data_IF_306679386348
#
_entry.id   IF_306679386348
#
_cell.length_a   1.000
_cell.length_b   1.000
_cell.length_c   1.000
_cell.angle_alpha   90.00
_cell.angle_beta   90.00
_cell.angle_gamma   90.00
#
_symmetry.space_group_name_H-M   'P 1'
#
loop_
_entity.id
_entity.type
_entity.pdbx_description
1 polymer ?
#
# COMPACT_ATOMS: atom_id res chain seq x y z
N UNK A 1 10.63 -11.95 25.48
CA UNK A 1 12.02 -11.81 25.19
C UNK A 1 12.11 -12.73 24.28
N UNK A 2 12.35 -11.94 23.06
CA UNK A 2 12.93 -13.47 22.10
C UNK A 2 14.41 -13.45 21.88
N UNK A 3 14.97 -15.04 22.14
CA UNK A 3 15.81 -15.62 22.87
C UNK A 3 17.16 -14.47 21.91
N UNK A 4 17.90 -14.59 22.89
CA UNK A 4 19.19 -13.91 22.15
C UNK A 4 19.58 -12.78 21.77
N UNK A 5 17.96 -11.87 21.69
CA UNK A 5 18.03 -10.30 21.59
C UNK A 5 18.97 -9.65 23.19
N UNK A 6 19.89 -8.60 22.37
CA UNK A 6 21.19 -7.76 23.20
C UNK A 6 20.06 -7.02 24.30
N UNK A 7 20.75 -7.33 25.71
CA UNK A 7 19.98 -6.37 26.45
C UNK A 7 20.52 -5.20 26.10
N UNK A 8 19.56 -4.07 25.95
CA UNK A 8 20.08 -2.75 25.53
C UNK A 8 20.55 -2.49 26.98
N UNK A 9 21.81 -1.21 26.41
CA UNK A 9 23.21 -0.51 26.99
C UNK A 9 22.22 0.18 27.83
N UNK A 10 23.01 0.61 29.43
CA UNK A 10 22.71 1.17 30.01
C UNK A 10 22.47 2.50 30.00
N UNK A 11 21.33 3.15 29.46
CA UNK A 11 20.85 4.17 28.75
C UNK A 11 21.38 5.44 29.50
N UNK A 12 21.20 6.83 29.19
CA UNK A 12 21.23 8.30 30.00
C UNK A 12 19.98 8.23 30.37
N UNK A 13 19.94 8.97 32.01
CA UNK A 13 18.93 9.55 32.38
C UNK A 13 17.51 10.26 31.85
N UNK A 14 18.11 11.10 30.54
CA UNK A 14 16.81 11.32 29.49
C UNK A 14 17.06 10.80 27.82
N UNK A 15 17.36 9.45 28.28
CA UNK A 15 16.57 8.33 26.75
C UNK A 15 15.70 7.53 27.42
N UNK A 16 14.49 7.52 26.40
CA UNK A 16 13.86 6.41 26.63
C UNK A 16 13.89 5.64 25.24
N UNK A 17 14.66 3.92 25.21
CA UNK A 17 14.52 3.52 23.84
C UNK A 17 13.10 2.33 24.28
N UNK A 18 12.24 2.92 22.85
CA UNK A 18 10.96 1.80 23.02
C UNK A 18 11.09 0.98 22.17
N UNK A 19 11.64 -0.08 22.07
CA UNK A 19 11.21 -1.10 20.81
C UNK A 19 10.30 -2.38 21.28
N UNK A 20 9.69 -2.68 20.74
CA UNK A 20 8.57 -3.55 20.63
C UNK A 20 8.69 -4.98 21.47
N UNK A 21 10.30 -5.34 20.41
CA UNK A 21 10.99 -6.71 21.46
C UNK A 21 10.90 -6.90 23.15
N UNK A 22 11.28 -5.76 23.56
CA UNK A 22 11.41 -5.35 24.57
C UNK A 22 9.95 -6.27 25.46
N UNK A 23 8.84 -5.94 24.83
CA UNK A 23 7.47 -6.19 25.32
C UNK A 23 7.27 -7.71 24.46
N UNK A 24 8.61 -8.64 23.81
CA UNK A 24 7.90 -9.80 22.84
C UNK A 24 6.21 -9.54 21.83
N UNK A 25 6.73 -8.13 20.91
CA UNK A 25 5.71 -8.11 20.29
C UNK A 25 6.55 -8.21 18.77
N UNK A 26 6.10 -8.87 17.86
CA UNK A 26 7.05 -8.99 16.65
C UNK A 26 7.43 -8.10 15.73
N UNK A 27 8.53 -7.54 15.63
CA UNK A 27 8.89 -6.24 14.97
C UNK A 27 8.98 -6.73 13.38
N UNK A 28 8.94 -7.61 12.78
CA UNK A 28 8.43 -7.77 11.58
C UNK A 28 7.65 -8.12 10.91
N UNK A 29 6.57 -8.47 11.77
CA UNK A 29 4.59 -8.48 11.76
C UNK A 29 3.93 -7.94 12.36
N UNK A 30 4.28 -7.88 13.78
CA UNK A 30 2.93 -7.50 14.51
C UNK A 30 3.19 -5.93 14.66
N UNK A 31 4.24 -5.27 14.96
CA UNK A 31 4.01 -3.70 15.04
C UNK A 31 5.39 -3.43 14.24
N UNK A 32 5.21 -1.92 13.54
CA UNK A 32 6.26 -1.33 12.34
C UNK A 32 6.43 0.08 13.84
N UNK A 33 7.71 1.21 12.95
CA UNK A 33 7.75 2.32 13.87
C UNK A 33 6.87 3.00 13.62
N UNK A 34 6.46 3.07 12.92
CA UNK A 34 4.78 4.32 12.12
C UNK A 34 3.87 3.68 13.29
N UNK A 35 3.73 2.11 13.26
CA UNK A 35 2.71 2.06 14.18
C UNK A 35 2.90 2.23 15.56
N UNK A 36 3.89 2.22 15.56
CA UNK A 36 4.43 2.83 17.30
C UNK A 36 4.68 4.18 17.81
N UNK A 37 4.84 4.50 16.42
CA UNK A 37 4.93 5.94 16.74
C UNK A 37 3.45 6.71 16.63
N UNK A 38 2.75 6.37 16.29
CA UNK A 38 0.81 6.57 16.03
C UNK A 38 0.52 6.47 17.66
N UNK A 39 0.81 5.08 17.68
CA UNK A 39 0.07 4.70 19.32
C UNK A 39 1.07 5.45 20.13
N UNK A 40 2.06 6.00 20.15
CA UNK A 40 2.07 7.13 21.30
C UNK A 40 1.99 8.30 21.05
N UNK A 41 1.45 8.76 19.78
CA UNK A 41 0.62 9.80 20.08
C UNK A 41 -0.77 9.72 20.38
N UNK A 42 -1.40 8.69 20.85
CA UNK A 42 -2.99 8.03 20.85
C UNK A 42 -2.73 8.26 22.24
N UNK A 43 -1.76 7.84 23.15
CA UNK A 43 -1.14 7.56 24.53
C UNK A 43 -0.97 9.43 25.07
N UNK A 44 -0.45 10.16 24.24
CA UNK A 44 -0.13 11.80 24.60
C UNK A 44 -1.46 12.47 24.20
N UNK A 45 -2.55 11.96 23.81
CA UNK A 45 -4.01 12.43 23.32
C UNK A 45 -4.33 11.85 22.09
N UNK A 46 -5.93 11.50 22.99
CA UNK A 46 -7.26 10.13 22.12
C UNK A 46 -7.09 11.43 20.77
N UNK A 47 -7.04 12.46 20.80
CA UNK A 47 -7.43 12.81 19.34
C UNK A 47 -7.28 12.55 18.28
N UNK A 48 -5.41 11.96 18.63
CA UNK A 48 -4.46 11.36 17.79
C UNK A 48 -4.63 10.15 16.66
N UNK A 49 -6.15 9.61 17.44
CA UNK A 49 -6.66 8.18 16.28
C UNK A 49 -6.80 9.01 14.74
N UNK A 50 -7.08 10.64 14.62
CA UNK A 50 -6.84 10.53 13.32
C UNK A 50 -5.14 11.09 12.32
N UNK A 51 -4.42 10.60 13.08
CA UNK A 51 -3.34 10.32 12.86
C UNK A 51 -3.23 8.88 12.25
N UNK A 52 -4.36 8.14 12.01
CA UNK A 52 -4.23 6.48 11.12
C UNK A 52 -4.02 6.42 9.96
N UNK A 53 -4.19 7.59 8.84
CA UNK A 53 -3.63 6.98 8.01
C UNK A 53 -2.06 7.10 8.00
N UNK A 54 -1.44 7.55 8.57
CA UNK A 54 0.46 7.70 8.53
C UNK A 54 1.20 6.49 9.27
N UNK A 55 0.15 6.28 10.14
CA UNK A 55 0.75 5.05 11.05
C UNK A 55 0.83 4.08 10.19
N UNK A 56 -0.77 3.77 9.62
CA UNK A 56 -1.02 2.41 8.42
C UNK A 56 0.07 2.53 7.14
N UNK A 57 0.26 3.65 6.90
CA UNK A 57 0.76 3.73 5.24
C UNK A 57 2.22 3.36 5.32
N UNK A 58 2.62 3.37 6.64
CA UNK A 58 3.80 3.29 6.99
C UNK A 58 4.13 1.38 7.51
N UNK A 59 3.03 0.98 7.58
CA UNK A 59 3.00 -0.81 7.88
C UNK A 59 2.34 -1.05 6.55
N UNK A 60 1.72 -0.87 5.76
CA UNK A 60 1.42 -0.84 4.38
C UNK A 60 3.07 -1.40 3.25
N UNK A 61 3.46 -0.01 3.93
CA UNK A 61 4.70 0.24 3.04
C UNK A 61 6.24 -0.72 3.57
N UNK A 62 5.78 -1.18 4.80
CA UNK A 62 6.42 -2.61 5.23
C UNK A 62 6.01 -3.68 4.75
N UNK A 63 4.74 -4.23 4.18
CA UNK A 63 4.54 -5.03 4.01
C UNK A 63 3.27 -6.08 5.09
N UNK A 64 3.20 -5.19 6.08
CA UNK A 64 3.02 -6.34 7.59
C UNK A 64 1.62 -6.34 7.04
N UNK A 65 0.95 -5.70 5.84
CA UNK A 65 -0.74 -6.43 5.77
C UNK A 65 -1.14 -7.62 5.00
N UNK A 66 0.08 -7.98 4.45
CA UNK A 66 -0.31 -9.01 3.73
C UNK A 66 -0.51 -10.29 4.30
N UNK A 67 -1.41 -10.63 3.70
CA UNK A 67 -2.23 -12.27 4.76
C UNK A 67 -3.09 -11.66 5.95
N UNK A 68 -3.23 -10.19 5.94
CA UNK A 68 -4.11 -9.53 7.00
C UNK A 68 -3.14 -9.03 8.18
N UNK A 69 -3.33 -7.68 8.69
CA UNK A 69 -2.75 -7.56 10.27
C UNK A 69 -2.62 -8.16 11.21
N UNK A 70 -1.77 -8.33 12.01
CA UNK A 70 -1.67 -9.33 13.11
C UNK A 70 -1.34 -8.91 14.55
N UNK A 71 -1.37 -9.24 15.39
CA UNK A 71 -0.68 -8.50 16.65
C UNK A 71 -1.50 -7.20 17.09
N UNK A 72 -0.39 -6.58 17.44
CA UNK A 72 -0.70 -5.14 18.00
C UNK A 72 -0.60 -4.05 16.83
N UNK A 73 -0.63 -4.34 15.46
CA UNK A 73 -1.06 -3.84 14.47
C UNK A 73 -2.63 -4.12 13.89
N UNK A 74 -3.12 -5.34 13.95
CA UNK A 74 -4.20 -5.19 13.64
C UNK A 74 -5.40 -5.03 14.89
N UNK A 75 -4.99 -5.09 16.22
CA UNK A 75 -5.45 -4.25 16.79
C UNK A 75 -5.77 -2.63 17.46
N UNK A 76 -4.82 -2.10 16.17
CA UNK A 76 -4.77 -0.94 16.18
C UNK A 76 -5.38 -0.42 15.30
N UNK A 77 -5.65 -1.48 13.72
CA UNK A 77 -6.25 -1.25 12.59
C UNK A 77 -8.08 -1.20 13.20
N UNK A 78 -8.09 -2.35 13.97
CA UNK A 78 -9.41 -2.72 14.34
C UNK A 78 -10.24 -1.60 14.92
N UNK A 79 -9.98 -1.08 15.66
CA UNK A 79 -9.79 -0.25 16.34
C UNK A 79 -10.31 1.57 15.86
N UNK A 80 -8.98 1.40 14.49
CA UNK A 80 -9.26 2.74 13.81
C UNK A 80 -10.52 2.28 12.76
N UNK A 81 -10.86 1.36 12.39
CA UNK A 81 -12.05 1.07 11.80
C UNK A 81 -13.43 1.33 12.50
N UNK A 82 -13.79 0.58 13.66
CA UNK A 82 -14.69 0.78 14.90
C UNK A 82 -14.71 2.05 14.94
N UNK A 83 -14.07 3.17 14.85
CA UNK A 83 -14.20 4.94 15.17
C UNK A 83 -14.30 5.44 13.50
N UNK A 84 -14.08 4.63 12.37
CA UNK A 84 -14.76 4.84 11.43
C UNK A 84 -13.49 5.80 10.29
N UNK A 85 -12.40 5.92 11.25
CA UNK A 85 -11.28 6.83 10.60
C UNK A 85 -10.52 6.17 9.30
N UNK A 86 -10.75 4.82 9.63
CA UNK A 86 -10.48 3.43 8.30
C UNK A 86 -11.86 2.93 8.10
N UNK A 87 -11.50 2.42 6.52
CA UNK A 87 -12.56 1.86 6.17
C UNK A 87 -12.10 0.61 5.59
N UNK A 88 -12.21 -1.03 6.02
CA UNK A 88 -12.25 -1.92 5.50
C UNK A 88 -12.65 -1.77 3.95
N UNK A 89 -11.64 -2.27 3.09
CA UNK A 89 -12.70 -2.66 1.65
C UNK A 89 -12.17 -3.56 1.07
N UNK A 90 -12.89 -4.71 0.45
CA UNK A 90 -12.34 -6.17 -0.11
C UNK A 90 -11.81 -4.77 -1.60
N UNK A 91 -10.98 -5.36 -1.79
CA UNK A 91 -9.82 -5.00 -3.07
C UNK A 91 -9.41 -6.16 -4.26
N UNK A 92 -9.18 -5.56 -5.15
CA UNK A 92 -7.83 -5.68 -6.18
C UNK A 92 -7.07 -4.63 -5.99
N UNK A 93 -5.88 -5.21 -6.02
CA UNK A 93 -4.59 -4.72 -5.87
C UNK A 93 -4.21 -4.05 -7.24
N UNK A 94 -5.06 -2.48 -7.64
CA UNK A 94 -4.69 -2.04 -8.81
C UNK A 94 -5.22 -0.83 -7.98
N UNK A 95 -3.96 -0.04 -8.02
CA UNK A 95 -3.80 1.44 -7.81
C UNK A 95 -3.94 2.69 -8.84
N UNK A 96 -4.77 3.50 -8.64
CA UNK A 96 -5.16 4.46 -9.91
C UNK A 96 -6.48 5.66 -9.81
N UNK A 97 -6.83 6.65 -10.75
CA UNK A 97 -8.24 7.37 -10.64
C UNK A 97 -9.24 6.07 -11.44
N UNK A 98 -8.75 6.04 -12.08
CA UNK A 98 -9.46 4.47 -12.77
C UNK A 98 -9.47 3.47 -13.23
N UNK A 99 -10.28 2.51 -13.32
CA UNK A 99 -9.85 0.88 -13.47
C UNK A 99 -8.91 0.39 -14.46
N UNK A 100 -9.13 1.19 -16.02
CA UNK A 100 -8.54 1.54 -16.97
C UNK A 100 -6.86 1.93 -16.74
N UNK A 101 -6.66 2.94 -16.05
CA UNK A 101 -5.34 3.54 -15.37
C UNK A 101 -4.61 3.13 -14.86
N UNK A 102 -5.47 2.31 -13.50
CA UNK A 102 -4.67 1.04 -12.62
C UNK A 102 -4.35 0.22 -12.96
N UNK A 103 -5.10 -0.75 -14.15
CA UNK A 103 -4.36 -1.66 -15.01
C UNK A 103 -3.55 -1.75 -15.93
N UNK A 104 -3.42 -0.78 -16.27
CA UNK A 104 -2.24 0.01 -17.11
C UNK A 104 -1.02 0.41 -16.85
N UNK A 105 -1.32 0.88 -15.18
CA UNK A 105 -0.58 1.39 -14.43
C UNK A 105 0.47 0.30 -13.76
N UNK A 106 -0.57 -1.04 -13.75
CA UNK A 106 -0.18 -2.01 -12.20
C UNK A 106 1.34 -2.87 -12.68
N UNK A 107 2.09 -2.70 -11.65
CA UNK A 107 3.34 -2.87 -11.71
C UNK A 107 4.02 -4.13 -10.58
N UNK A 108 2.84 -4.71 -9.46
CA UNK A 108 2.81 -5.50 -8.54
C UNK A 108 0.90 -5.87 -8.45
N UNK A 109 0.63 -6.84 -8.95
CA UNK A 109 1.31 -7.69 -10.01
C UNK A 109 1.33 -6.83 -11.83
N UNK A 110 2.46 -6.77 -12.23
CA UNK A 110 2.81 -6.95 -13.79
C UNK A 110 2.14 -7.97 -14.37
N UNK A 111 1.07 -7.45 -15.56
CA UNK A 111 -0.09 -8.32 -15.93
C UNK A 111 0.23 -8.43 -17.31
N UNK A 112 1.11 -9.45 -17.87
CA UNK A 112 1.51 -9.37 -19.08
C UNK A 112 0.54 -9.09 -20.98
N UNK A 113 0.47 -8.46 -21.18
CA UNK A 113 -0.22 -7.61 -22.48
C UNK A 113 -1.28 -6.49 -21.87
N UNK A 114 -1.18 -6.42 -20.67
CA UNK A 114 -2.38 -5.36 -19.90
C UNK A 114 -1.44 -4.04 -19.61
N UNK A 115 -0.41 -4.78 -18.34
CA UNK A 115 0.26 -3.75 -17.92
C UNK A 115 1.27 -2.55 -19.09
N UNK A 116 0.81 -1.06 -18.87
CA UNK A 116 1.96 -0.83 -19.66
C UNK A 116 0.80 -0.35 -21.49
N UNK A 117 0.03 -1.13 -21.27
CA UNK A 117 -1.18 -1.15 -22.68
C UNK A 117 -2.07 -0.45 -22.54
N UNK A 118 -2.40 0.88 -22.61
CA UNK A 118 -4.01 1.19 -22.13
C UNK A 118 -5.21 1.07 -22.46
N UNK A 119 -4.94 0.49 -24.20
CA UNK A 119 -5.91 0.33 -25.10
C UNK A 119 -6.53 -1.01 -24.68
N UNK A 120 -5.42 -2.43 -24.65
CA UNK A 120 -5.39 -3.12 -24.51
C UNK A 120 -6.37 -3.67 -22.89
N UNK A 121 -5.42 -2.56 -21.85
CA UNK A 121 -6.42 -2.80 -20.54
C UNK A 121 -8.03 -2.46 -20.42
N UNK A 122 -8.08 -1.31 -21.65
CA UNK A 122 -9.37 -1.02 -21.61
C UNK A 122 -9.91 -2.09 -22.22
N UNK A 123 -9.83 -2.47 -23.52
CA UNK A 123 -10.40 -3.56 -23.97
C UNK A 123 -10.80 -4.76 -23.55
N UNK A 124 -9.94 -5.19 -22.48
CA UNK A 124 -10.14 -6.49 -21.32
C UNK A 124 -11.55 -5.78 -20.68
N UNK A 125 -11.21 -4.47 -19.94
CA UNK A 125 -12.26 -4.68 -18.87
C UNK A 125 -13.68 -4.15 -19.66
N UNK A 126 -14.00 -3.96 -20.59
CA UNK A 126 -15.08 -4.15 -21.36
C UNK A 126 -15.67 -5.45 -22.04
N UNK A 127 -14.38 -6.22 -22.35
CA UNK A 127 -14.82 -7.62 -22.24
C UNK A 127 -15.30 -8.37 -20.82
N UNK A 128 -15.15 -7.71 -19.85
CA UNK A 128 -15.58 -8.40 -18.55
C UNK A 128 -16.80 -7.33 -17.81
N UNK A 129 -17.50 -6.56 -18.88
CA UNK A 129 -18.60 -5.97 -18.01
C UNK A 129 -18.19 -4.42 -17.32
N UNK A 130 -17.33 -4.38 -17.51
CA UNK A 130 -16.16 -3.18 -16.47
C UNK A 130 -15.76 -2.02 -17.75
N UNK A 131 -16.38 -0.67 -17.00
CA UNK A 131 -16.26 0.53 -17.57
C UNK A 131 -14.46 1.06 -17.08
N UNK A 132 -14.20 1.06 -17.84
CA UNK A 132 -12.07 1.79 -18.22
C UNK A 132 -12.35 2.83 -17.27
N UNK A 133 -13.34 3.99 -17.39
CA UNK A 133 -13.29 5.09 -16.56
C UNK A 133 -13.65 5.47 -15.03
N UNK A 134 -14.29 4.07 -14.99
CA UNK A 134 -15.15 4.42 -13.60
C UNK A 134 -13.76 4.79 -12.29
N UNK A 135 -14.28 4.77 -11.40
CA UNK A 135 -13.18 5.22 -10.21
C UNK A 135 -13.28 3.75 -10.11
N UNK A 136 -11.49 3.00 -9.73
CA UNK A 136 -11.01 1.83 -8.76
C UNK A 136 -12.47 1.59 -7.49
N UNK A 137 -12.65 2.77 -6.66
CA UNK A 137 -13.11 2.72 -5.41
C UNK A 137 -14.95 2.57 -5.84
N UNK A 138 -14.76 2.61 -7.28
CA UNK A 138 -16.66 2.16 -7.19
C UNK A 138 -16.98 0.69 -7.46
N UNK A 139 -15.89 0.00 -8.27
CA UNK A 139 -16.46 -1.31 -8.01
C UNK A 139 -17.46 -1.83 -7.09
N UNK A 140 -18.54 -2.53 -7.74
CA UNK A 140 -19.15 -3.56 -6.66
C UNK A 140 -17.96 -4.69 -6.57
N UNK A 141 -18.85 -5.68 -5.71
CA UNK A 141 -18.56 -6.80 -5.51
C UNK A 141 -18.46 -7.88 -6.69
N UNK A 142 -19.49 -7.91 -7.37
CA UNK A 142 -19.33 -8.80 -8.70
C UNK A 142 -18.34 -8.02 -9.50
N UNK A 143 -18.34 -6.94 -9.50
CA UNK A 143 -17.28 -6.22 -10.60
C UNK A 143 -16.04 -6.68 -10.34
N UNK A 144 -15.86 -6.37 -8.65
CA UNK A 144 -14.35 -6.72 -7.75
C UNK A 144 -14.04 -8.32 -8.32
N UNK A 145 -14.84 -9.32 -8.02
CA UNK A 145 -15.02 -10.19 -8.27
C UNK A 145 -14.65 -11.01 -9.74
N UNK A 146 -14.99 -10.55 -10.48
CA UNK A 146 -14.55 -10.99 -11.57
C UNK A 146 -13.80 -10.41 -11.85
N UNK A 147 -13.00 -8.93 -12.10
CA UNK A 147 -12.35 -8.62 -12.43
C UNK A 147 -10.67 -9.47 -12.01
N UNK A 148 -10.97 -10.00 -10.65
CA UNK A 148 -9.94 -10.73 -9.62
C UNK A 148 -9.86 -12.23 -10.37
N UNK A 149 -10.89 -12.56 -10.60
CA UNK A 149 -10.89 -14.12 -11.19
C UNK A 149 -10.37 -13.96 -12.94
N UNK A 150 -10.74 -12.90 -13.68
CA UNK A 150 -10.21 -12.95 -14.71
C UNK A 150 -8.40 -12.45 -14.71
N UNK A 151 -8.15 -12.01 -14.13
CA UNK A 151 -6.56 -11.00 -13.81
C UNK A 151 -5.83 -12.36 -13.35
N UNK A 152 -6.35 -13.38 -12.13
CA UNK A 152 -6.16 -14.73 -11.89
C UNK A 152 -5.40 -15.84 -12.73
N UNK A 153 -6.83 -16.03 -13.45
CA UNK A 153 -6.76 -16.95 -14.57
C UNK A 153 -5.26 -16.29 -16.03
N UNK A 154 -5.28 -14.99 -15.87
CA UNK A 154 -4.09 -14.77 -16.76
C UNK A 154 -2.27 -14.73 -16.31
N UNK A 155 -2.63 -14.56 -14.63
CA UNK A 155 -1.32 -14.48 -13.86
C UNK A 155 -0.83 -16.24 -14.37
N UNK A 156 -2.29 -16.93 -13.53
CA UNK A 156 -1.95 -18.48 -13.50
C UNK A 156 -1.28 -18.85 -15.00
N UNK A 157 -1.98 -18.45 -15.91
CA UNK A 157 -1.80 -19.10 -17.37
C UNK A 157 -0.33 -18.69 -17.95
N UNK A 158 0.53 -17.35 -17.52
CA UNK A 158 1.51 -17.22 -17.42
C UNK A 158 2.66 -17.57 -16.35
N UNK A 159 2.50 -18.58 -15.73
CA UNK A 159 3.33 -19.34 -15.05
C UNK A 159 3.26 -18.73 -13.67
N UNK A 160 2.73 -17.57 -12.69
CA UNK A 160 3.03 -16.96 -12.07
C UNK A 160 2.97 -17.56 -10.86
N UNK A 161 3.65 -17.75 -9.99
CA UNK A 161 3.71 -18.70 -8.36
C UNK A 161 2.45 -17.97 -7.78
N UNK A 162 1.96 -18.70 -7.07
CA UNK A 162 0.59 -18.63 -6.29
C UNK A 162 0.43 -17.53 -5.20
N UNK A 163 1.73 -17.47 -4.86
CA UNK A 163 1.59 -16.99 -3.17
C UNK A 163 2.04 -15.34 -3.95
N UNK A 164 2.30 -15.18 -5.41
CA UNK A 164 2.09 -13.37 -6.08
C UNK A 164 0.85 -13.41 -6.67
N UNK A 165 0.31 -14.39 -7.07
CA UNK A 165 -0.89 -14.42 -7.39
C UNK A 165 -2.36 -14.09 -6.56
N UNK A 166 -2.28 -14.44 -5.06
CA UNK A 166 -3.01 -14.27 -3.89
C UNK A 166 -2.88 -12.70 -3.44
N UNK A 167 -1.44 -12.20 -4.01
CA UNK A 167 -1.97 -10.95 -3.41
C UNK A 167 -2.27 -10.38 -4.54
N UNK A 168 -3.25 -10.39 -5.75
CA UNK A 168 -4.75 -10.01 -6.60
C UNK A 168 -5.67 -9.27 -5.75
N UNK A 169 -5.77 -10.15 -4.60
CA UNK A 169 -6.90 -10.56 -3.72
C UNK A 169 -7.12 -9.98 -2.30
N UNK A 170 -6.64 -8.80 -2.25
CA UNK A 170 -6.21 -8.54 -0.68
C UNK A 170 -7.50 -7.27 0.13
N UNK A 171 -7.19 -7.48 1.56
CA UNK A 171 -7.84 -6.39 2.07
C UNK A 171 -7.45 -5.10 1.82
N UNK A 172 -8.38 -4.33 1.75
CA UNK A 172 -7.82 -2.50 1.04
C UNK A 172 -8.50 -1.68 2.67
N UNK A 173 -7.92 -0.86 2.59
CA UNK A 173 -7.70 0.00 3.80
C UNK A 173 -8.09 1.53 2.96
N UNK A 174 -9.34 2.16 2.69
CA UNK A 174 -9.81 3.60 2.64
C UNK A 174 -9.28 4.06 3.62
N UNK A 175 -8.69 5.31 3.55
CA UNK A 175 -8.49 6.73 4.32
C UNK A 175 -9.74 7.56 4.15
N UNK A 176 -10.62 7.92 4.84
CA UNK A 176 -12.04 8.76 4.50
C UNK A 176 -11.63 10.46 4.61
N UNK A 177 -10.66 10.57 5.48
CA UNK A 177 -10.14 12.11 5.72
C UNK A 177 -8.97 12.32 4.46
N UNK A 178 -8.41 11.38 3.56
CA UNK A 178 -7.22 12.16 3.06
C UNK A 178 -8.44 11.87 1.04
N UNK A 179 -9.38 10.73 1.53
CA UNK A 179 -10.36 10.34 -0.25
C UNK A 179 -9.05 9.54 -0.54
N UNK A 180 -8.10 8.85 -0.16
CA UNK A 180 -7.85 7.93 -1.05
C UNK A 180 -7.51 6.37 -0.55
N UNK A 181 -6.75 5.51 -1.09
CA UNK A 181 -6.33 4.19 -0.25
C UNK A 181 -4.89 4.52 0.46
N UNK A 182 -4.95 3.85 1.73
CA UNK A 182 -3.46 3.52 2.63
C UNK A 182 -2.66 2.97 1.48
N UNK A 183 -3.24 2.38 0.58
CA UNK A 183 -1.39 1.76 -0.30
C UNK A 183 -1.16 2.69 -1.19
N UNK A 184 -2.16 3.93 -1.33
CA UNK A 184 -1.84 5.08 -2.21
C UNK A 184 -0.77 5.98 -1.40
N UNK A 185 -1.04 6.41 -0.18
CA UNK A 185 -0.66 6.69 0.25
C UNK A 185 0.87 6.41 0.85
N UNK A 186 0.63 5.38 1.32
CA UNK A 186 2.58 4.51 1.50
C UNK A 186 3.06 4.75 -0.25
N UNK A 187 2.56 4.85 -1.24
CA UNK A 187 3.73 4.80 -2.47
C UNK A 187 3.79 5.93 -2.68
N UNK A 188 2.67 7.19 -2.51
CA UNK A 188 3.42 8.67 -2.58
C UNK A 188 4.66 8.68 -1.53
N UNK A 189 4.56 8.56 -0.52
CA UNK A 189 5.66 8.70 0.67
C UNK A 189 6.44 7.77 0.10
N UNK A 190 6.53 6.75 -0.25
CA UNK A 190 7.98 6.39 -0.53
C UNK A 190 8.70 6.88 -1.71
N UNK A 191 7.66 7.45 -2.59
CA UNK A 191 8.21 7.99 -4.26
C UNK A 191 9.22 9.36 -3.51
N UNK A 192 8.50 9.95 -2.71
CA UNK A 192 9.09 11.11 -2.20
C UNK A 192 10.69 11.01 -1.66
N UNK A 193 10.85 9.51 -0.82
CA UNK A 193 12.11 9.00 -0.26
C UNK A 193 12.59 8.55 -1.40
N UNK A 194 12.61 8.18 -2.38
CA UNK A 194 13.23 8.06 -4.01
C UNK A 194 13.75 9.21 -4.28
N UNK A 195 12.77 10.15 -4.01
CA UNK A 195 12.70 11.47 -5.38
C UNK A 195 14.06 12.10 -4.09
N UNK A 196 14.16 11.89 -3.34
CA UNK A 196 15.87 12.56 -2.39
C UNK A 196 15.00 13.72 -1.94
N UNK A 197 13.56 13.48 -1.52
CA UNK A 197 12.68 14.83 -1.16
C UNK A 197 11.67 14.30 -0.10
N UNK A 198 12.65 13.81 1.12
CA UNK A 198 11.18 12.82 2.01
C UNK A 198 10.33 14.24 2.74
N UNK A 199 11.10 15.40 2.56
CA UNK A 199 10.43 16.47 3.78
C UNK A 199 8.99 16.76 3.13
N UNK A 200 8.93 16.32 1.58
CA UNK A 200 7.40 16.50 0.79
C UNK A 200 6.46 15.20 1.88
N UNK A 201 7.44 14.06 2.23
CA UNK A 201 6.26 13.05 2.71
C UNK A 201 5.89 13.22 4.39
N UNK A 202 6.63 14.47 5.07
CA UNK A 202 6.23 15.14 5.88
C UNK A 202 5.52 16.13 5.95
N UNK A 203 5.48 17.30 4.75
CA UNK A 203 4.63 18.09 4.34
C UNK A 203 3.15 17.52 4.25
N UNK A 204 3.11 16.43 3.95
CA UNK A 204 1.33 15.73 3.49
C UNK A 204 0.88 15.71 4.81
N UNK A 205 1.58 15.29 5.66
CA UNK A 205 1.31 14.86 7.07
C UNK A 205 0.84 16.22 7.96
N UNK A 206 1.62 17.36 7.33
CA UNK A 206 1.21 18.55 8.35
C UNK A 206 0.03 19.28 7.48
N UNK A 207 -0.47 18.81 6.13
CA UNK A 207 -1.41 19.84 5.51
C UNK A 207 -0.89 20.40 4.36
N UNK A 208 0.17 20.74 3.81
CA UNK A 208 0.57 21.44 3.27
C UNK A 208 -0.21 21.33 1.51
N UNK A 209 -0.82 22.23 1.53
CA UNK A 209 -1.59 22.40 -0.07
C UNK A 209 -0.94 22.10 -1.16
N UNK A 210 0.21 21.82 -1.35
CA UNK A 210 1.22 20.91 -2.82
C UNK A 210 1.47 20.23 -2.60
N UNK A 211 1.93 19.41 -1.28
CA UNK A 211 2.58 18.40 -1.11
C UNK A 211 2.29 17.13 -1.47
N UNK A 212 0.89 16.67 -1.69
CA UNK A 212 0.26 15.84 -2.30
C UNK A 212 0.43 15.48 -4.00
N UNK A 213 0.24 17.05 -4.43
CA UNK A 213 0.72 16.80 -6.05
C UNK A 213 2.10 16.97 -6.41
N UNK A 214 2.74 17.14 -5.28
CA UNK A 214 4.80 17.19 -6.13
C UNK A 214 4.67 15.01 -5.59
N UNK A 215 4.14 14.94 -4.40
CA UNK A 215 4.59 13.39 -4.33
C UNK A 215 3.57 12.50 -5.10
N UNK A 216 2.78 12.95 -5.88
CA UNK A 216 2.07 12.12 -6.83
C UNK A 216 3.12 12.61 -8.61
N UNK A 217 3.88 13.57 -8.97
CA UNK A 217 4.65 13.72 -9.64
C UNK A 217 5.83 13.05 -9.72
N UNK A 218 6.42 13.08 -8.25
CA UNK A 218 7.03 11.87 -8.33
C UNK A 218 6.97 10.61 -8.30
N UNK A 219 5.36 9.95 -8.16
CA UNK A 219 5.55 8.30 -8.42
C UNK A 219 5.17 8.14 -9.82
N UNK A 220 4.28 9.00 -10.03
CA UNK A 220 3.87 8.84 -11.68
C UNK A 220 5.37 8.51 -12.28
N UNK A 221 5.87 9.54 -11.84
CA UNK A 221 7.81 9.51 -12.56
C UNK A 221 8.69 8.10 -12.38
N UNK A 222 8.32 7.89 -11.02
CA UNK A 222 9.07 6.40 -10.96
C UNK A 222 8.18 5.02 -11.40
N UNK A 223 6.83 5.32 -11.35
CA UNK A 223 6.34 4.11 -12.17
C UNK A 223 5.94 3.60 -13.17
N UNK A 224 6.36 5.32 -13.66
CA UNK A 224 6.69 5.14 -15.54
C UNK A 224 7.84 4.13 -15.83
N UNK A 225 9.02 4.62 -15.36
CA UNK A 225 9.96 4.39 -15.33
C UNK A 225 10.60 2.71 -15.04
N UNK A 226 9.79 1.66 -13.82
CA UNK A 226 9.75 0.17 -14.19
C UNK A 226 8.67 -0.31 -14.75
N UNK A 227 7.70 0.54 -15.36
CA UNK A 227 6.39 0.16 -16.52
C UNK A 227 7.33 -0.11 -17.86
N UNK A 228 8.20 0.93 -18.08
CA UNK A 228 9.13 1.08 -19.41
C UNK A 228 10.21 -0.01 -19.00
N UNK A 229 10.73 -0.49 -17.87
CA UNK A 229 11.98 -1.13 -17.97
C UNK A 229 10.77 -2.85 -17.86
N UNK A 230 9.79 -2.95 -17.15
CA UNK A 230 9.17 -4.21 -17.34
C UNK A 230 8.45 -4.51 -19.02
N UNK A 231 8.11 -3.54 -19.52
CA UNK A 231 7.57 -3.76 -21.13
C UNK A 231 8.82 -4.41 -22.02
N UNK A 232 10.13 -3.55 -21.84
CA UNK A 232 11.19 -4.24 -22.23
C UNK A 232 11.76 -5.37 -21.96
N UNK A 233 11.90 -5.88 -20.87
CA UNK A 233 11.76 -7.23 -20.78
C UNK A 233 10.65 -8.67 -21.30
N UNK A 234 9.14 -7.44 -21.30
CA UNK A 234 8.61 -8.92 -22.06
C UNK A 234 8.81 -8.77 -23.44
N UNK A 235 9.55 -7.96 -23.94
CA UNK A 235 9.58 -7.62 -25.46
C UNK A 235 10.70 -8.15 -25.69
N UNK A 236 11.64 -7.81 -24.93
CA UNK A 236 13.09 -8.08 -26.02
C UNK A 236 13.69 -9.64 -24.49
N UNK A 237 12.82 -9.73 -23.59
CA UNK A 237 13.57 -10.85 -23.22
C UNK A 237 14.15 -10.35 -22.12
N UNK A 238 15.35 -11.05 -21.32
CA UNK A 238 16.30 -10.70 -20.38
C UNK A 238 17.86 -10.74 -21.10
N UNK A 239 18.11 -9.75 -21.11
CA UNK A 239 19.52 -9.59 -21.75
C UNK A 239 20.45 -9.46 -21.06
N UNK A 240 21.31 -10.31 -20.58
CA UNK A 240 22.40 -10.25 -19.55
C UNK A 240 23.75 -8.90 -19.89
#
# INVERSE_FOLDING_TARGET
>A
KYPGAPEPPELPPHVAFVNPLDWGVDGMSELCASMLTWLFTIFLDPVNWDNAPWGLSGAIGDRMHVGGFRGLNGRLVDEAVQRSVVVRRPGVALLGPTVGAALAGSIDPYVRGLSGEPERSAAFLREHGIDPTGPVGELDAAQTAALVAALRARLEGAGVLPEFVALLDQERWFLPSLGLDAEDLSNLQSATGRAETPGIGVAMALGDDGAFERARRAETGWREGILKGLRRIERDGVHE
#
